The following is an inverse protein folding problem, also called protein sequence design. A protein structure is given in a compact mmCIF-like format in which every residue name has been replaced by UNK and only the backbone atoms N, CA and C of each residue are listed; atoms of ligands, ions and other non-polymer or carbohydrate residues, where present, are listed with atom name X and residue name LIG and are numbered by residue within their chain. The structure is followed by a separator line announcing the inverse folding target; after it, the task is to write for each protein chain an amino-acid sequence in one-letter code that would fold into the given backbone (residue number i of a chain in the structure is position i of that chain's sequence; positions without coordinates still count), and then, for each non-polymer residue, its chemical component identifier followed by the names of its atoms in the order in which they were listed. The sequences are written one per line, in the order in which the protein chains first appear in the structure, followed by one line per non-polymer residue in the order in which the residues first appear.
data_IF_278005105906
#
_entry.id   IF_278005105906
#
_cell.length_a   1.000
_cell.length_b   1.000
_cell.length_c   1.000
_cell.angle_alpha   90.00
_cell.angle_beta   90.00
_cell.angle_gamma   90.00
#
_symmetry.space_group_name_H-M   'P 1'
#
loop_
_entity.id
_entity.type
_entity.pdbx_description
1 polymer ?
#
# COMPACT_ATOMS: atom_id res chain seq x y z
N UNK A 1 -6.42 -33.88 7.83
CA UNK A 1 -5.81 -32.72 6.98
C UNK A 1 -7.46 -32.16 6.48
N UNK A 2 -8.04 -33.46 5.83
CA UNK A 2 -9.36 -32.51 5.23
C UNK A 2 -10.33 -31.64 6.09
N UNK A 3 -10.73 -32.03 6.94
CA UNK A 3 -11.15 -31.25 7.97
C UNK A 3 -10.45 -30.03 8.00
N UNK A 4 -9.08 -29.78 8.27
CA UNK A 4 -8.45 -28.59 8.46
C UNK A 4 -9.13 -27.56 7.00
N UNK A 5 -8.68 -28.40 5.93
CA UNK A 5 -8.88 -27.50 4.90
C UNK A 5 -10.29 -26.96 4.71
N UNK A 6 -11.42 -27.56 4.99
CA UNK A 6 -12.45 -26.96 5.21
C UNK A 6 -12.93 -26.05 5.95
N UNK A 7 -12.35 -25.95 7.38
CA UNK A 7 -12.25 -25.16 8.29
C UNK A 7 -11.81 -23.75 7.98
N UNK A 8 -10.34 -24.05 7.46
CA UNK A 8 -9.28 -22.79 7.50
C UNK A 8 -10.63 -22.27 5.68
N UNK A 9 -10.84 -22.61 4.76
CA UNK A 9 -11.13 -22.23 4.08
C UNK A 9 -12.91 -21.23 4.46
N UNK A 10 -13.63 -22.16 5.32
CA UNK A 10 -14.87 -21.54 5.83
C UNK A 10 -14.42 -20.09 6.64
N UNK A 11 -13.44 -20.07 7.68
CA UNK A 11 -13.17 -18.99 8.34
C UNK A 11 -12.54 -17.98 7.20
N UNK A 12 -12.34 -18.28 6.36
CA UNK A 12 -11.32 -17.05 5.40
C UNK A 12 -12.38 -16.72 4.43
N UNK A 13 -13.59 -17.36 3.72
CA UNK A 13 -14.59 -17.02 3.16
C UNK A 13 -15.64 -16.00 3.97
N UNK A 14 -15.79 -16.66 5.60
CA UNK A 14 -16.56 -15.83 6.31
C UNK A 14 -16.06 -14.41 6.66
N UNK A 15 -14.50 -14.01 6.97
CA UNK A 15 -13.70 -13.01 7.35
C UNK A 15 -14.00 -11.85 5.53
N UNK A 16 -14.07 -12.72 4.45
CA UNK A 16 -13.93 -12.45 3.75
C UNK A 16 -15.83 -11.59 3.57
N UNK A 17 -16.28 -12.43 3.26
CA UNK A 17 -17.52 -11.74 3.61
C UNK A 17 -17.92 -10.75 4.92
N UNK A 18 -17.80 -11.06 6.28
CA UNK A 18 -17.70 -9.69 6.77
C UNK A 18 -17.16 -8.44 6.76
N UNK A 19 -15.63 -8.77 5.49
CA UNK A 19 -14.89 -7.30 5.69
C UNK A 19 -15.89 -6.67 4.11
N UNK A 20 -16.36 -7.46 3.47
CA UNK A 20 -16.77 -6.82 2.52
C UNK A 20 -18.20 -5.93 2.58
N UNK A 21 -18.88 -6.54 3.83
CA UNK A 21 -19.97 -6.25 4.30
C UNK A 21 -19.79 -4.58 5.46
N UNK A 22 -18.58 -4.31 5.82
CA UNK A 22 -18.11 -3.38 6.23
C UNK A 22 -19.10 -2.80 7.58
N UNK A 23 -19.87 -3.98 8.30
CA UNK A 23 -21.00 -3.47 9.66
C UNK A 23 -19.85 -4.22 10.65
N UNK A 24 -18.67 -4.68 10.59
CA UNK A 24 -17.68 -4.47 11.68
C UNK A 24 -16.49 -4.21 11.42
N UNK A 25 -15.77 -3.46 12.25
CA UNK A 25 -14.13 -3.15 11.84
C UNK A 25 -13.53 -3.91 11.64
N UNK A 26 -12.49 -4.14 10.68
CA UNK A 26 -12.43 -4.73 9.52
C UNK A 26 -11.15 -5.52 10.61
N UNK A 27 -10.56 -4.52 11.76
CA UNK A 27 -9.43 -5.32 12.56
C UNK A 27 -9.98 -6.11 13.19
N UNK A 28 -11.28 -6.31 14.19
CA UNK A 28 -11.72 -7.33 14.75
C UNK A 28 -12.05 -8.56 14.08
N UNK A 29 -12.62 -8.25 12.95
CA UNK A 29 -12.59 -9.45 11.98
C UNK A 29 -11.47 -10.27 11.70
N UNK A 30 -10.63 -10.21 11.15
CA UNK A 30 -9.52 -10.65 11.25
C UNK A 30 -8.61 -11.10 12.45
N UNK A 31 -8.40 -10.60 13.52
CA UNK A 31 -8.24 -10.87 14.34
C UNK A 31 -9.09 -11.73 15.00
N UNK A 32 -10.50 -11.73 15.23
CA UNK A 32 -11.22 -12.78 15.53
C UNK A 32 -11.24 -14.18 14.65
N UNK A 33 -10.96 -13.88 13.42
CA UNK A 33 -10.67 -14.91 12.18
C UNK A 33 -9.40 -16.00 12.74
N UNK A 34 -8.37 -15.02 13.31
CA UNK A 34 -6.89 -15.08 13.19
C UNK A 34 -7.13 -16.23 14.50
N UNK A 35 -7.71 -15.62 15.42
CA UNK A 35 -7.46 -16.51 16.59
C UNK A 35 -8.27 -18.14 16.09
N UNK A 36 -9.58 -17.78 15.68
CA UNK A 36 -10.84 -19.05 15.06
C UNK A 36 -10.08 -19.74 14.76
N UNK A 37 -9.01 -19.55 13.44
CA UNK A 37 -7.92 -20.25 13.18
C UNK A 37 -7.08 -20.53 13.94
N UNK A 38 -6.36 -19.83 14.97
CA UNK A 38 -5.29 -20.84 15.95
C UNK A 38 -6.45 -21.59 16.88
N UNK A 39 -7.46 -21.56 17.13
CA UNK A 39 -7.88 -22.69 18.17
C UNK A 39 -8.37 -23.96 16.93
N UNK A 40 -9.09 -23.62 15.97
CA UNK A 40 -9.64 -24.87 15.23
C UNK A 40 -8.99 -25.23 13.98
N UNK A 41 -8.39 -24.63 13.42
CA UNK A 41 -7.79 -25.71 12.47
C UNK A 41 -6.44 -25.82 13.56
N UNK A 42 -5.67 -24.69 13.76
CA UNK A 42 -4.32 -25.35 14.54
C UNK A 42 -4.10 -26.62 15.74
N UNK A 43 -5.13 -25.92 16.32
CA UNK A 43 -5.20 -26.81 17.86
C UNK A 43 -6.15 -27.99 17.62
N UNK A 44 -7.12 -27.74 17.61
CA UNK A 44 -8.18 -28.94 17.47
C UNK A 44 -8.45 -29.89 15.61
N UNK A 45 -7.74 -29.33 14.35
CA UNK A 45 -7.99 -30.30 13.23
C UNK A 45 -6.71 -30.86 13.03
N UNK A 46 -5.53 -29.97 12.88
CA UNK A 46 -4.10 -30.27 12.74
C UNK A 46 -3.59 -30.41 13.81
N UNK A 47 -3.87 -30.45 15.30
CA UNK A 47 -2.93 -30.52 16.55
C UNK A 47 -1.39 -30.67 16.54
N UNK A 48 -1.30 -28.96 15.34
CA UNK A 48 0.09 -29.02 15.21
C UNK A 48 0.69 -27.41 16.07
N UNK A 49 1.12 -26.96 16.86
CA UNK A 49 1.51 -25.97 17.57
C UNK A 49 2.79 -26.18 17.01
N UNK A 50 3.22 -27.10 15.86
CA UNK A 50 4.24 -25.80 14.64
C UNK A 50 3.71 -25.21 13.86
N UNK A 51 3.18 -25.87 13.34
CA UNK A 51 2.42 -24.71 12.29
C UNK A 51 1.78 -23.67 12.51
N UNK A 52 1.42 -23.60 13.77
CA UNK A 52 1.00 -22.43 14.85
C UNK A 52 1.98 -21.15 15.08
N UNK A 53 3.05 -21.67 15.15
CA UNK A 53 4.11 -20.55 16.22
C UNK A 53 5.18 -20.44 14.16
N UNK A 54 5.37 -21.19 13.67
CA UNK A 54 5.23 -20.92 12.13
C UNK A 54 4.87 -19.71 11.52
N UNK A 55 3.14 -20.49 11.82
CA UNK A 55 2.29 -19.28 11.01
C UNK A 55 2.49 -17.59 11.86
N UNK A 56 2.56 -17.71 12.97
CA UNK A 56 3.04 -16.74 13.75
C UNK A 56 4.36 -15.77 13.37
N UNK A 57 5.44 -16.36 13.12
CA UNK A 57 6.47 -16.10 12.43
C UNK A 57 7.20 -15.47 13.22
N UNK A 58 6.87 -15.33 14.53
CA UNK A 58 7.97 -14.34 15.40
C UNK A 58 9.27 -14.60 15.44
N UNK A 59 9.79 -15.61 15.10
CA UNK A 59 11.37 -15.99 15.62
C UNK A 59 11.91 -14.96 14.60
N UNK A 60 11.59 -15.29 13.18
CA UNK A 60 12.14 -14.52 12.28
C UNK A 60 12.89 -12.74 12.67
N UNK A 61 11.87 -11.99 13.67
CA UNK A 61 12.28 -11.03 14.17
C UNK A 61 14.15 -10.98 14.42
N UNK A 62 14.25 -11.85 15.37
CA UNK A 62 15.24 -12.09 15.84
C UNK A 62 16.42 -12.67 15.31
N UNK A 63 16.37 -12.77 14.13
CA UNK A 63 16.75 -13.24 13.17
C UNK A 63 17.86 -12.35 12.08
N UNK A 64 19.37 -12.23 12.43
CA UNK A 64 20.20 -10.98 11.04
C UNK A 64 19.61 -10.91 10.68
N UNK A 65 19.03 -11.58 9.24
CA UNK A 65 18.77 -11.86 8.26
C UNK A 65 17.28 -11.25 7.93
N UNK A 66 16.68 -11.37 9.12
CA UNK A 66 15.64 -10.35 8.92
C UNK A 66 15.55 -8.57 9.17
N UNK A 67 16.91 -8.00 9.60
CA UNK A 67 17.13 -7.13 9.56
C UNK A 67 18.40 -6.25 8.18
N UNK A 68 19.29 -7.39 7.99
CA UNK A 68 20.40 -7.13 6.82
C UNK A 68 19.87 -8.27 6.25
N UNK A 69 20.11 -8.18 5.28
CA UNK A 69 19.85 -9.10 3.84
C UNK A 69 19.18 -9.12 2.99
N UNK A 70 18.74 -7.65 2.27
CA UNK A 70 17.99 -6.94 1.02
C UNK A 70 17.91 -7.90 -0.18
N UNK A 71 16.57 -8.62 -0.25
CA UNK A 71 16.58 -9.42 -1.85
C UNK A 71 16.92 -11.26 -1.59
N UNK A 72 16.95 -11.08 -0.12
CA UNK A 72 17.27 -12.82 -0.08
C UNK A 72 16.11 -13.71 0.06
N UNK A 73 15.36 -14.69 -0.26
CA UNK A 73 14.06 -15.37 0.13
C UNK A 73 14.18 -16.04 1.95
N UNK A 74 14.67 -15.07 2.11
CA UNK A 74 14.83 -15.19 3.77
C UNK A 74 13.54 -14.41 4.52
N UNK A 75 13.60 -13.13 3.74
CA UNK A 75 12.37 -12.06 4.10
C UNK A 75 11.05 -13.12 4.35
N UNK A 76 10.77 -14.34 3.38
CA UNK A 76 9.59 -14.55 2.98
C UNK A 76 9.56 -16.00 3.50
N UNK A 77 9.43 -15.77 4.85
CA UNK A 77 8.97 -17.13 5.73
C UNK A 77 7.08 -17.10 5.55
N UNK A 78 6.41 -18.21 5.30
CA UNK A 78 5.32 -18.13 5.44
C UNK A 78 4.43 -17.88 6.51
N UNK A 79 3.35 -17.00 6.77
CA UNK A 79 2.63 -16.79 7.94
C UNK A 79 3.08 -15.21 7.73
N UNK A 80 2.67 -14.93 9.36
CA UNK A 80 2.62 -12.89 9.56
C UNK A 80 3.65 -12.40 8.94
N UNK A 81 4.09 -11.59 8.25
CA UNK A 81 4.90 -10.80 7.54
C UNK A 81 5.05 -9.31 8.20
N UNK A 82 5.92 -9.83 9.32
CA UNK A 82 6.38 -8.14 10.27
C UNK A 82 7.22 -7.99 9.35
N UNK A 83 8.42 -8.09 8.44
CA UNK A 83 8.30 -6.82 7.75
C UNK A 83 7.99 -5.97 7.14
N UNK A 84 6.39 -6.35 6.52
CA UNK A 84 5.47 -5.24 6.48
C UNK A 84 5.13 -4.54 7.52
N UNK A 85 4.81 -5.24 8.20
CA UNK A 85 3.84 -4.39 9.28
C UNK A 85 4.80 -3.63 9.91
N UNK A 86 5.90 -3.74 10.11
CA UNK A 86 7.14 -2.82 10.73
C UNK A 86 7.30 -1.79 9.80
N UNK A 87 7.46 -1.80 8.77
CA UNK A 87 7.98 -1.11 7.47
C UNK A 87 6.64 0.36 7.42
N UNK A 88 5.64 -0.53 7.51
CA UNK A 88 4.00 0.08 7.41
C UNK A 88 4.10 1.27 8.52
N UNK A 89 4.14 0.50 9.82
CA UNK A 89 4.41 1.54 10.80
C UNK A 89 5.62 2.77 11.12
N UNK A 90 6.41 1.93 10.51
CA UNK A 90 7.51 3.09 10.51
C UNK A 90 7.26 4.40 9.24
N UNK A 91 6.73 4.25 8.42
CA UNK A 91 6.41 4.99 7.39
C UNK A 91 5.08 5.88 7.67
N UNK A 92 3.99 5.15 8.38
CA UNK A 92 2.71 6.01 9.02
C UNK A 92 3.52 6.81 10.53
N UNK A 93 4.47 6.33 10.97
CA UNK A 93 4.81 7.59 12.18
C UNK A 93 5.67 8.95 11.70
N UNK A 94 6.45 8.37 10.23
CA UNK A 94 7.37 9.74 9.28
C UNK A 94 6.32 10.25 9.06
N UNK A 95 5.16 9.90 8.55
CA UNK A 95 4.28 10.80 7.38
C UNK A 95 3.42 11.64 8.05
N UNK A 96 2.65 11.08 9.51
CA UNK A 96 2.16 11.99 10.20
C UNK A 96 2.98 13.31 10.92
N UNK A 97 4.60 12.48 11.14
CA UNK A 97 5.16 13.66 11.55
C UNK A 97 5.91 14.87 11.06
N UNK A 98 5.62 14.84 9.37
CA UNK A 98 5.46 15.52 8.14
C UNK A 98 3.97 16.30 8.27
N UNK A 99 3.30 15.74 8.62
CA UNK A 99 1.76 15.73 8.51
C UNK A 99 1.90 17.34 9.16
N UNK A 100 1.89 17.40 11.02
CA UNK A 100 1.92 17.46 11.92
C UNK A 100 3.11 18.93 11.62
N UNK A 101 3.95 18.77 10.86
CA UNK A 101 5.19 19.89 10.61
C UNK A 101 4.21 21.02 9.60
N UNK A 102 3.49 20.34 9.09
CA UNK A 102 2.88 21.36 7.39
C UNK A 102 2.75 20.95 6.84
N UNK A 103 4.07 20.03 6.01
CA UNK A 103 4.77 19.75 4.70
C UNK A 103 3.22 19.37 3.93
N UNK A 104 2.28 18.30 3.77
CA UNK A 104 1.22 18.47 2.63
C UNK A 104 0.76 19.47 2.09
N UNK A 105 0.48 20.78 3.32
CA UNK A 105 -0.43 22.04 3.35
C UNK A 105 0.58 22.73 2.17
N UNK A 106 2.08 22.91 2.87
CA UNK A 106 2.96 23.72 2.36
C UNK A 106 3.32 23.57 1.09
N UNK A 107 3.52 22.21 0.63
CA UNK A 107 3.37 21.72 -0.80
C UNK A 107 2.82 21.88 -1.76
N UNK A 108 1.28 21.63 -1.53
CA UNK A 108 -0.34 22.38 -2.50
C UNK A 108 -0.37 23.42 -2.28
N UNK A 109 0.21 24.24 -1.52
CA UNK A 109 -0.21 26.05 -1.46
C UNK A 109 0.92 26.47 -2.41
N UNK A 110 2.31 26.02 -2.30
CA UNK A 110 2.85 26.16 -3.01
C UNK A 110 2.91 26.17 -4.70
N UNK A 111 2.93 25.17 -4.96
CA UNK A 111 1.98 24.81 -5.77
C UNK A 111 1.19 25.51 -6.88
N UNK A 112 0.04 25.67 -5.90
CA UNK A 112 -1.16 26.62 -6.48
C UNK A 112 -0.82 27.87 -6.41
N UNK A 113 0.13 28.68 -5.68
CA UNK A 113 1.15 29.80 -6.31
C UNK A 113 1.79 29.14 -7.19
N UNK A 114 2.72 28.89 -7.34
CA UNK A 114 3.52 28.72 -8.43
C UNK A 114 2.46 28.71 -9.78
N UNK A 115 1.36 28.38 -9.77
CA UNK A 115 0.74 27.80 -11.21
C UNK A 115 -0.53 29.40 -10.75
N UNK A 116 -0.20 29.82 -10.10
CA UNK A 116 -0.86 31.03 -9.98
C UNK A 116 -2.37 31.41 -9.81
N UNK A 117 -2.71 30.49 -9.14
CA UNK A 117 -3.98 30.16 -8.52
C UNK A 117 -5.08 29.45 -9.45
N UNK A 118 -4.35 29.60 -10.58
CA UNK A 118 -5.40 29.09 -12.11
C UNK A 118 -5.74 27.86 -12.03
N UNK A 119 -6.67 27.89 -12.02
CA UNK A 119 -7.98 26.22 -11.65
C UNK A 119 -7.55 24.46 -12.35
N UNK A 120 -7.46 24.92 -13.97
CA UNK A 120 -6.90 23.92 -14.91
C UNK A 120 -5.20 23.77 -14.55
N UNK A 121 -4.21 24.54 -14.38
CA UNK A 121 -3.52 24.36 -13.83
C UNK A 121 -3.01 23.47 -12.44
N UNK A 122 -3.83 24.15 -11.72
CA UNK A 122 -4.03 23.13 -10.26
C UNK A 122 -4.40 21.92 -10.48
N UNK A 123 -5.52 21.94 -11.45
CA UNK A 123 -5.96 20.36 -11.48
C UNK A 123 -4.92 19.58 -12.35
N UNK A 124 -4.25 19.44 -13.37
CA UNK A 124 -2.94 18.74 -13.65
C UNK A 124 -1.46 18.55 -12.71
N UNK A 125 -1.55 19.61 -11.91
CA UNK A 125 -0.19 19.94 -11.06
C UNK A 125 -0.83 18.53 -9.91
N UNK A 126 -1.50 18.91 -9.46
CA UNK A 126 -2.18 17.86 -8.11
C UNK A 126 -2.36 16.75 -8.72
N UNK A 127 -2.89 16.01 -9.91
CA UNK A 127 -2.93 15.29 -10.37
C UNK A 127 -1.43 14.36 -10.38
N UNK A 128 -0.83 15.07 -11.15
CA UNK A 128 1.33 14.69 -10.83
C UNK A 128 1.38 14.58 -9.70
N UNK A 129 1.36 15.68 -9.08
CA UNK A 129 1.99 15.89 -7.46
C UNK A 129 1.32 14.43 -6.84
N UNK A 130 -0.03 14.08 -7.05
CA UNK A 130 -0.61 12.89 -6.49
C UNK A 130 0.04 11.66 -6.59
N UNK A 131 0.20 11.55 -7.61
CA UNK A 131 1.13 10.48 -8.77
C UNK A 131 2.32 10.19 -7.72
N UNK A 132 3.13 11.52 -7.98
CA UNK A 132 4.76 11.21 -6.96
C UNK A 132 4.92 11.22 -5.85
N UNK A 133 4.14 11.56 -4.59
CA UNK A 133 3.65 11.43 -3.53
C UNK A 133 3.13 10.09 -3.29
N UNK A 134 2.15 9.65 -4.08
CA UNK A 134 1.85 7.95 -3.75
C UNK A 134 2.57 7.06 -4.10
N UNK A 135 3.93 7.40 -4.75
CA UNK A 135 5.09 6.68 -5.35
C UNK A 135 6.10 5.99 -3.89
N UNK A 136 5.67 7.05 -3.12
CA UNK A 136 6.26 7.00 -1.14
C UNK A 136 6.01 7.03 0.11
N UNK A 137 4.38 7.09 -0.17
CA UNK A 137 3.59 7.57 0.58
C UNK A 137 2.21 6.91 0.24
N UNK A 138 1.84 6.08 1.28
CA UNK A 138 0.65 4.95 1.07
C UNK A 138 -0.61 5.91 0.36
N UNK A 139 -1.36 5.98 -0.76
CA UNK A 139 -2.15 6.54 -1.59
C UNK A 139 -3.34 6.74 -1.07
N UNK A 140 -3.94 6.21 0.34
CA UNK A 140 -5.02 6.67 1.19
C UNK A 140 -4.44 7.89 1.68
N UNK A 141 -3.94 8.09 2.24
CA UNK A 141 -3.05 9.06 3.36
C UNK A 141 -2.55 10.34 2.10
N UNK A 142 -2.10 10.26 1.27
CA UNK A 142 -1.67 11.22 0.34
C UNK A 142 -3.16 11.62 -0.18
N UNK A 143 -4.47 10.58 -0.70
CA UNK A 143 -5.32 11.25 -0.77
C UNK A 143 -6.50 12.38 0.19
N UNK A 144 -5.93 11.79 1.54
CA UNK A 144 -6.90 12.64 2.79
C UNK A 144 -5.93 14.06 2.51
N UNK A 145 -4.71 13.91 2.42
CA UNK A 145 -4.28 15.09 2.99
C UNK A 145 -4.52 16.34 1.24
N UNK A 146 -4.60 15.80 0.73
CA UNK A 146 -4.77 16.69 -1.04
C UNK A 146 -6.11 17.02 -1.07
N UNK A 147 -6.68 16.07 -0.94
CA UNK A 147 -8.77 16.40 -0.82
C UNK A 147 -8.82 17.41 0.19
N UNK A 148 -8.55 17.58 1.41
CA UNK A 148 -8.35 18.56 2.22
C UNK A 148 -7.96 19.90 1.52
N UNK A 149 -6.45 19.88 1.08
CA UNK A 149 -6.14 21.41 0.49
C UNK A 149 -7.02 21.79 -0.66
N UNK A 150 -7.74 20.73 -1.48
CA UNK A 150 -8.32 21.35 -2.88
C UNK A 150 -9.54 21.19 -2.58
N UNK A 151 -10.37 21.12 -1.24
CA UNK A 151 -11.44 21.39 -0.79
C UNK A 151 -11.37 23.02 -0.43
N UNK A 152 -10.05 23.16 0.54
CA UNK A 152 -9.59 24.61 0.89
C UNK A 152 -9.84 25.38 -0.13
N UNK A 153 -9.05 25.36 -1.42
CA UNK A 153 -8.77 25.98 -2.50
C UNK A 153 -10.61 26.35 -3.01
N UNK A 154 -10.87 25.17 -3.25
CA UNK A 154 -12.39 25.26 -3.91
C UNK A 154 -13.05 26.34 -3.43
N UNK A 155 -13.16 26.28 -1.86
CA UNK A 155 -14.02 27.19 -1.58
C UNK A 155 -13.33 28.47 -2.37
N UNK A 156 -12.20 29.13 -1.88
CA UNK A 156 -11.09 30.24 -1.83
C UNK A 156 -11.62 30.79 -3.92
N UNK A 157 -11.56 29.68 -4.72
CA UNK A 157 -11.20 29.88 -6.05
C UNK A 157 -12.87 29.84 -6.39
N UNK A 158 -13.80 29.20 -5.83
CA UNK A 158 -15.31 29.23 -6.34
C UNK A 158 -15.32 27.78 -7.20
N UNK A 159 -14.72 26.72 -6.82
CA UNK A 159 -14.73 25.82 -7.98
C UNK A 159 -15.06 24.07 -7.68
N UNK A 160 -15.85 23.44 -8.35
CA UNK A 160 -16.49 22.34 -7.59
C UNK A 160 -15.31 21.53 -7.48
N UNK A 161 -14.80 20.96 -6.28
CA UNK A 161 -13.62 20.09 -5.98
C UNK A 161 -13.75 18.47 -6.73
N UNK A 162 -14.93 18.01 -6.37
CA UNK A 162 -14.95 16.72 -6.96
C UNK A 162 -14.26 16.40 -8.28
N UNK A 163 -14.21 17.06 -9.22
CA UNK A 163 -13.70 16.82 -10.48
C UNK A 163 -11.54 16.69 -10.20
N UNK A 164 -11.51 17.16 -9.08
CA UNK A 164 -10.17 17.31 -9.07
C UNK A 164 -9.68 16.40 -8.02
N UNK A 165 -10.60 15.93 -6.78
CA UNK A 165 -10.50 14.92 -6.19
C UNK A 165 -10.42 13.60 -6.72
N UNK A 166 -11.64 13.35 -7.55
CA UNK A 166 -11.80 12.21 -7.91
C UNK A 166 -10.32 11.95 -8.96
N UNK A 167 -9.69 12.61 -9.91
CA UNK A 167 -8.61 12.24 -10.47
C UNK A 167 -7.17 12.47 -9.76
N UNK A 168 -7.33 13.20 -8.52
CA UNK A 168 -6.20 13.18 -7.40
C UNK A 168 -6.26 11.42 -6.81
N UNK A 169 -7.52 11.01 -6.72
CA UNK A 169 -7.68 9.36 -6.30
C UNK A 169 -6.96 8.37 -7.38
N UNK A 170 -7.41 8.71 -8.44
CA UNK A 170 -6.94 7.72 -9.81
C UNK A 170 -5.11 7.93 -9.94
N UNK A 171 -4.67 8.82 -9.85
CA UNK A 171 -3.33 9.15 -10.01
C UNK A 171 -2.71 8.48 -8.61
N UNK A 172 -3.14 8.89 -7.63
CA UNK A 172 -2.64 8.03 -6.01
C UNK A 172 -2.56 6.56 -6.35
N UNK A 173 -3.49 6.16 -7.06
CA UNK A 173 -3.41 4.15 -7.08
C UNK A 173 -2.07 4.14 -8.07
N UNK A 174 -2.39 4.53 -9.31
CA UNK A 174 -1.37 4.70 -10.08
C UNK A 174 -0.17 5.28 -9.41
N UNK A 175 0.11 6.19 -9.00
CA UNK A 175 1.50 6.13 -8.37
C UNK A 175 1.59 5.22 -7.16
N UNK A 176 0.96 4.59 -6.20
CA UNK A 176 1.22 3.40 -5.42
C UNK A 176 1.71 2.57 -6.16
N UNK A 177 0.77 1.75 -7.70
CA UNK A 177 1.12 0.46 -8.05
C UNK A 177 2.47 0.72 -8.79
N UNK A 178 3.10 1.96 -8.71
CA UNK A 178 4.61 2.43 -9.30
C UNK A 178 5.78 1.90 -8.73
N UNK A 179 5.63 1.77 -7.35
CA UNK A 179 6.60 1.44 -6.65
C UNK A 179 7.01 0.03 -5.63
N UNK A 180 7.76 -0.42 -5.08
CA UNK A 180 7.59 -1.52 -3.64
C UNK A 180 6.46 -0.85 -2.68
N UNK A 181 6.57 0.70 -2.29
CA UNK A 181 6.34 1.52 -1.04
C UNK A 181 5.00 2.18 -1.27
N UNK A 182 4.78 2.13 -2.37
CA UNK A 182 3.88 3.36 -2.69
C UNK A 182 2.29 2.78 -1.95
N UNK A 183 2.34 1.47 -2.38
CA UNK A 183 0.76 0.43 -1.55
C UNK A 183 0.99 -0.57 -0.99
N UNK A 184 0.16 -0.83 -0.12
CA UNK A 184 0.56 -2.04 0.71
C UNK A 184 0.81 -3.60 0.14
N UNK A 185 -0.01 -4.06 -0.50
CA UNK A 185 -0.05 -4.64 -1.81
C UNK A 185 1.56 -4.70 -1.87
N UNK A 186 1.77 -4.01 -2.69
CA UNK A 186 3.07 -4.20 -3.39
C UNK A 186 4.27 -3.94 -2.36
N UNK A 187 4.05 -3.60 -1.30
CA UNK A 187 4.95 -4.45 0.28
C UNK A 187 5.41 -5.60 0.42
N UNK A 188 3.84 -6.11 0.29
CA UNK A 188 3.67 -7.66 0.37
C UNK A 188 4.54 -8.37 -0.62
N UNK A 189 3.99 -8.02 -1.57
CA UNK A 189 4.59 -8.93 -2.50
C UNK A 189 6.40 -8.47 -2.88
N UNK A 190 7.01 -7.75 -2.69
CA UNK A 190 8.33 -7.51 -2.52
C UNK A 190 9.21 -7.80 -1.94
N UNK A 191 8.40 -7.93 -0.31
CA UNK A 191 8.57 -8.65 0.86
C UNK A 191 9.03 -10.41 0.82
N UNK A 192 7.88 -10.38 0.08
CA UNK A 192 7.28 -12.31 0.12
C UNK A 192 8.15 -12.67 -1.28
N UNK A 193 9.00 -12.05 -2.17
CA UNK A 193 9.18 -12.54 -3.16
C UNK A 193 10.60 -12.08 -3.50
N UNK A 194 11.11 -11.17 -2.68
CA UNK A 194 12.37 -10.43 -3.06
C UNK A 194 12.59 -10.21 -4.09
N UNK A 195 11.42 -8.92 -4.44
CA UNK A 195 12.13 -8.23 -5.40
C UNK A 195 11.95 -6.40 -4.55
N UNK A 196 13.29 -5.88 -5.31
CA UNK A 196 13.66 -4.75 -4.73
C UNK A 196 12.62 -3.34 -5.42
N UNK A 197 12.90 -2.36 -5.06
CA UNK A 197 12.01 -0.97 -5.14
C UNK A 197 12.56 -0.79 -6.30
N UNK A 198 13.77 -0.77 -7.04
CA UNK A 198 14.21 -1.04 -8.16
C UNK A 198 13.66 -1.93 -9.45
N UNK A 199 13.36 -3.00 -9.05
CA UNK A 199 12.35 -3.95 -9.94
C UNK A 199 11.06 -3.39 -10.06
N UNK A 200 10.23 -3.20 -8.88
CA UNK A 200 8.86 -2.10 -9.23
C UNK A 200 8.79 -1.26 -10.19
N UNK A 201 9.99 -0.24 -10.28
CA UNK A 201 10.41 1.02 -10.94
C UNK A 201 10.39 0.70 -12.34
N UNK A 202 11.14 -0.27 -12.34
CA UNK A 202 11.34 -0.94 -14.06
C UNK A 202 10.25 -1.63 -14.78
N UNK A 203 9.48 -2.36 -13.98
CA UNK A 203 8.37 -2.97 -14.30
C UNK A 203 7.26 -2.25 -13.77
N UNK A 204 6.70 -2.15 -13.25
CA UNK A 204 5.17 -1.65 -13.13
C UNK A 204 5.55 -0.31 -12.69
N UNK A 205 6.58 0.57 -12.54
CA UNK A 205 6.73 1.79 -12.70
C UNK A 205 6.96 2.68 -14.26
N UNK A 206 6.85 1.66 -15.19
CA UNK A 206 6.86 2.33 -16.50
C UNK A 206 5.64 2.18 -17.11
N UNK A 207 4.91 0.94 -16.77
CA UNK A 207 3.58 0.98 -16.88
C UNK A 207 2.39 1.86 -16.10
N UNK A 208 2.85 2.13 -15.13
CA UNK A 208 1.96 3.33 -14.38
C UNK A 208 2.20 4.83 -14.57
N UNK A 209 3.71 4.93 -15.55
CA UNK A 209 3.98 6.40 -16.01
C UNK A 209 3.21 6.74 -17.35
N UNK A 210 2.93 5.12 -17.97
CA UNK A 210 2.33 5.31 -19.35
C UNK A 210 0.92 5.74 -19.07
N UNK A 211 0.14 4.95 -17.94
CA UNK A 211 -0.96 5.17 -17.69
C UNK A 211 -1.56 6.35 -16.89
N UNK A 212 -0.10 7.11 -16.50
CA UNK A 212 -0.75 8.21 -16.09
C UNK A 212 -1.00 9.37 -16.93
N UNK A 213 -0.07 9.47 -17.89
CA UNK A 213 -0.48 10.28 -19.34
C UNK A 213 -1.79 10.22 -19.94
N UNK A 214 -2.04 8.99 -20.07
CA UNK A 214 -3.18 8.73 -20.51
C UNK A 214 -4.97 9.15 -19.44
N UNK A 215 -4.56 8.56 -18.17
CA UNK A 215 -5.65 9.24 -17.05
C UNK A 215 -5.35 11.21 -16.80
N UNK A 216 -4.12 11.53 -17.17
CA UNK A 216 -4.38 13.01 -17.11
C UNK A 216 -5.14 13.86 -18.30
N UNK A 217 -4.81 13.04 -19.81
CA UNK A 217 -5.60 13.65 -20.23
C UNK A 217 -6.94 13.01 -20.76
N UNK A 218 -7.36 12.11 -20.52
CA UNK A 218 -8.33 12.09 -20.22
C UNK A 218 -9.25 12.31 -19.38
N UNK A 219 -8.89 13.02 -17.82
CA UNK A 219 -9.66 13.78 -16.73
C UNK A 219 -9.39 14.97 -17.21
N UNK A 220 -8.67 15.53 -17.48
CA UNK A 220 -8.22 16.85 -18.53
C UNK A 220 -9.77 16.88 -19.61
N UNK A 221 -9.91 16.12 -20.54
CA UNK A 221 -11.13 16.41 -21.84
C UNK A 221 -12.16 16.30 -21.09
N UNK A 222 -12.62 15.31 -20.14
CA UNK A 222 -13.81 15.14 -19.02
C UNK A 222 -13.94 16.39 -18.63
N UNK A 223 -12.98 17.10 -18.23
CA UNK A 223 -13.31 18.52 -16.85
C UNK A 223 -13.12 19.85 -17.07
N UNK A 224 -12.48 19.79 -18.15
CA UNK A 224 -11.66 21.04 -18.93
C UNK A 224 -12.73 21.98 -19.32
N UNK A 225 -13.91 21.93 -19.35
CA UNK A 225 -15.24 22.55 -19.58
C UNK A 225 -15.93 23.33 -18.32
N UNK A 226 -16.06 22.49 -17.34
CA UNK A 226 -16.50 22.59 -16.17
C UNK A 226 -15.13 23.71 -15.31
N UNK A 227 -14.36 22.96 -15.58
CA UNK A 227 -12.97 23.82 -14.53
C UNK A 227 -12.80 25.09 -14.78
N UNK A 228 -12.54 25.26 -16.13
CA UNK A 228 -12.61 26.51 -17.46
C UNK A 228 -13.49 27.67 -17.04
N UNK A 229 -14.27 27.21 -16.55
CA UNK A 229 -15.69 28.09 -16.55
C UNK A 229 -15.57 28.85 -14.54
N UNK A 230 -15.29 28.24 -13.75
CA UNK A 230 -14.15 28.34 -12.62
C UNK A 230 -13.15 29.53 -12.58
N UNK A 231 -12.85 30.19 -11.64
CA UNK A 231 -11.86 31.02 -11.09
C UNK A 231 -12.39 32.35 -11.75
N UNK A 232 -13.57 32.87 -11.96
CA UNK A 232 -13.60 34.44 -12.04
C UNK A 232 -12.20 35.43 -11.37
N UNK A 233 -12.20 37.03 -11.40
CA UNK A 233 -11.02 37.77 -10.74
C UNK A 233 -10.93 37.29 -9.39
N UNK A 234 -9.89 36.54 -9.56
CA UNK A 234 -10.15 35.82 -7.71
C UNK A 234 -8.81 37.04 -7.29
N UNK A 235 -8.83 37.92 -6.45
CA UNK A 235 -8.15 38.44 -5.73
C UNK A 235 -6.87 37.90 -5.07
N UNK A 236 -5.81 37.82 -5.26
CA UNK A 236 -4.46 36.42 -5.39
C UNK A 236 -3.99 37.13 -3.62
N UNK A 237 -4.21 38.56 -3.67
CA UNK A 237 -3.80 39.19 -2.54
C UNK A 237 -4.28 38.54 -1.29
N UNK A 238 -5.50 37.85 -0.95
CA UNK A 238 -6.27 37.26 -0.08
C UNK A 238 -6.01 35.84 0.02
N UNK A 239 -4.78 35.13 -0.87
CA UNK A 239 -4.56 33.51 -0.36
C UNK A 239 -3.77 33.75 0.46
N UNK A 240 -3.93 32.59 1.39
CA UNK A 240 -2.56 32.26 2.61
C UNK A 240 -1.21 32.12 1.53
N UNK A 241 -0.42 32.08 2.03
CA UNK A 241 0.76 32.49 2.14
C UNK A 241 1.24 30.98 2.19
N UNK A 242 1.97 30.36 1.56
CA UNK A 242 2.63 29.01 1.92
C UNK A 242 3.31 29.12 3.41
N UNK A 243 3.80 29.61 3.46
CA UNK A 243 5.23 29.85 4.48
C UNK A 243 3.67 29.76 5.41
N UNK A 244 2.77 30.13 5.60
CA UNK A 244 1.99 29.87 7.25
C UNK A 244 1.09 28.53 7.55
N UNK A 245 1.36 27.58 6.79
CA UNK A 245 1.43 25.89 6.26
C UNK A 245 2.16 25.60 7.28
N UNK A 246 3.28 26.27 7.58
CA UNK A 246 4.63 25.88 8.40
C UNK A 246 4.18 26.07 9.76
N UNK A 247 3.64 24.95 10.62
CA UNK A 247 3.66 25.41 11.98
C UNK A 247 5.13 25.26 13.05
N UNK A 248 6.06 24.71 12.56
CA UNK A 248 7.37 24.32 13.48
C UNK A 248 8.63 24.19 12.34
N UNK A 249 9.11 25.34 11.86
CA UNK A 249 10.47 25.40 10.48
C UNK A 249 11.18 24.37 10.90
N UNK A 250 11.45 24.28 12.28
CA UNK A 250 12.63 23.05 12.50
C UNK A 250 12.13 21.95 12.60
N UNK A 251 10.91 21.64 13.13
CA UNK A 251 10.05 20.05 12.74
C UNK A 251 9.87 20.22 10.85
N UNK A 252 9.76 21.03 10.23
CA UNK A 252 9.11 21.00 9.22
C UNK A 252 10.67 20.59 8.33
N UNK A 253 11.79 21.18 8.63
CA UNK A 253 13.05 21.26 8.13
C UNK A 253 13.85 19.82 8.25
N UNK A 254 13.36 19.17 9.62
CA UNK A 254 13.83 17.69 10.21
C UNK A 254 12.96 17.02 8.98
N UNK A 255 11.88 16.67 9.16
CA UNK A 255 10.96 15.99 8.72
C UNK A 255 11.01 15.78 7.53
N UNK A 256 11.32 16.92 6.78
CA UNK A 256 11.21 16.94 5.13
C UNK A 256 12.91 16.45 4.84
N UNK A 257 13.81 16.36 5.62
CA UNK A 257 15.04 15.55 5.49
C UNK A 257 14.61 14.20 6.43
N UNK A 258 14.47 13.73 6.83
CA UNK A 258 14.13 12.20 7.37
C UNK A 258 13.60 11.75 6.34
N UNK A 259 12.52 12.27 5.43
CA UNK A 259 11.44 11.69 4.28
C UNK A 259 12.68 11.19 2.78
N UNK A 260 13.44 12.55 3.06
CA UNK A 260 14.50 12.34 1.76
C UNK A 260 15.74 11.23 2.15
N UNK A 261 16.06 11.24 3.19
CA UNK A 261 16.74 9.91 3.73
C UNK A 261 15.98 8.58 3.34
N UNK A 262 14.67 8.55 4.16
CA UNK A 262 14.11 7.38 3.70
C UNK A 262 13.74 6.99 2.49
N UNK A 263 13.34 8.03 1.48
CA UNK A 263 13.64 7.95 -0.39
C UNK A 263 15.19 7.22 -0.19
N UNK A 264 16.33 7.73 -0.30
CA UNK A 264 17.22 7.35 -0.35
C UNK A 264 17.64 5.71 -0.14
N UNK A 265 17.35 5.45 1.01
CA UNK A 265 17.25 4.24 1.81
C UNK A 265 16.46 2.94 1.08
N UNK A 266 15.14 3.37 0.53
CA UNK A 266 14.57 2.90 -0.39
C UNK A 266 14.76 2.98 -1.44
N UNK A 267 15.36 3.81 -2.30
CA UNK A 267 15.91 3.33 -3.48
C UNK A 267 17.36 2.46 -3.30
N UNK A 268 18.03 2.62 -2.43
CA UNK A 268 19.53 1.88 -2.20
C UNK A 268 19.59 0.64 -1.25
N UNK A 269 18.03 0.13 -1.15
CA UNK A 269 18.39 -0.92 0.18
C UNK A 269 18.96 -2.24 -0.70
N UNK A 270 18.69 -2.27 -2.06
CA UNK A 270 18.92 -3.43 -2.56
C UNK A 270 20.62 -4.16 -2.85
N UNK A 271 21.54 -2.69 -2.63
CA UNK A 271 23.06 -2.26 -2.67
C UNK A 271 23.40 -2.14 -1.26
N UNK A 272 22.73 -2.13 -0.19
CA UNK A 272 22.84 -1.88 0.82
C UNK A 272 22.71 -2.80 1.64
N UNK A 273 21.69 -3.98 1.44
CA UNK A 273 21.64 -4.99 1.94
C UNK A 273 20.28 -4.81 3.23
N UNK A 274 19.96 -3.51 3.48
CA UNK A 274 18.92 -3.25 3.92
C UNK A 274 17.60 -3.54 4.32
N UNK A 275 17.02 -4.37 5.11
CA UNK A 275 15.63 -4.79 4.37
C UNK A 275 14.43 -3.96 5.16
N UNK A 276 13.33 -3.95 4.68
CA UNK A 276 12.35 -2.72 4.62
C UNK A 276 11.82 -2.59 6.42
N UNK A 277 12.40 -3.59 6.82
CA UNK A 277 11.79 -3.84 8.23
C UNK A 277 12.70 -3.27 9.03
N UNK A 278 14.20 -3.08 8.58
CA UNK A 278 15.02 -1.87 9.72
C UNK A 278 14.95 -1.04 8.88
N UNK A 279 14.48 -0.68 7.58
CA UNK A 279 14.27 0.97 7.11
C UNK A 279 13.29 1.41 7.80
N UNK A 280 11.75 1.07 7.67
CA UNK A 280 10.87 1.00 8.81
C UNK A 280 11.45 1.51 10.19
N UNK A 281 11.79 0.53 11.06
CA UNK A 281 12.46 0.77 12.09
C UNK A 281 13.33 2.46 12.64
N UNK A 282 13.91 2.44 11.81
CA UNK A 282 15.31 3.51 11.77
C UNK A 282 14.62 4.53 11.18
N UNK A 283 13.82 4.78 10.16
CA UNK A 283 12.80 5.84 10.08
C UNK A 283 11.92 6.44 11.11
N UNK A 284 10.96 5.48 11.49
CA UNK A 284 10.25 5.63 12.76
C UNK A 284 11.28 6.29 14.30
N UNK A 285 12.48 5.87 14.62
CA UNK A 285 13.02 5.93 15.55
C UNK A 285 13.44 7.30 15.69
N UNK A 286 14.25 8.28 14.56
CA UNK A 286 14.52 9.01 14.35
C UNK A 286 13.62 10.36 14.03
N UNK A 287 12.48 9.76 13.80
CA UNK A 287 10.85 10.77 13.82
C UNK A 287 10.52 11.03 15.08
N UNK A 288 10.62 10.20 15.73
CA UNK A 288 10.13 9.90 17.18
C UNK A 288 11.56 11.06 17.47
N UNK A 289 12.40 10.60 18.11
CA UNK A 289 13.20 11.16 18.77
C UNK A 289 13.55 12.82 18.02
N UNK A 290 13.48 12.94 17.25
CA UNK A 290 13.54 14.61 16.85
C UNK A 290 12.07 14.84 16.68
N UNK A 291 11.11 14.65 17.28
CA UNK A 291 9.94 15.05 17.62
C UNK A 291 9.10 15.67 18.87
N UNK A 292 10.25 15.39 19.55
CA UNK A 292 10.27 16.17 21.08
C UNK A 292 8.81 16.01 21.53
N UNK A 293 8.29 17.36 21.70
CA UNK A 293 6.93 17.15 22.60
C UNK A 293 5.85 16.40 21.67
N UNK A 294 6.28 16.30 20.55
CA UNK A 294 5.15 15.60 19.19
C UNK A 294 5.05 14.83 19.34
N UNK A 295 5.62 13.77 19.80
CA UNK A 295 5.33 12.56 19.94
C UNK A 295 4.46 11.37 20.49
N UNK A 296 3.37 12.14 21.53
CA UNK A 296 2.63 11.99 21.75
C UNK A 296 1.21 11.60 20.63
N UNK A 297 1.33 12.92 20.18
CA UNK A 297 0.21 13.86 18.93
C UNK A 297 1.00 12.55 17.57
N UNK A 298 2.38 12.36 17.36
CA UNK A 298 2.55 11.35 16.64
C UNK A 298 1.92 10.02 16.30
N UNK A 299 2.36 9.68 17.41
CA UNK A 299 1.77 8.03 18.01
C UNK A 299 0.42 8.09 17.82
N UNK A 300 -0.58 8.75 18.14
CA UNK A 300 -1.70 8.72 18.67
C UNK A 300 -2.47 9.20 17.10
N UNK A 301 -2.01 9.62 16.01
CA UNK A 301 -1.97 9.64 14.58
C UNK A 301 -1.62 8.44 13.66
N UNK A 302 -1.37 7.23 14.29
CA UNK A 302 -0.91 6.27 13.63
C UNK A 302 -1.89 5.02 13.18
N UNK A 303 -2.24 4.35 12.38
CA UNK A 303 -3.61 4.00 12.29
C UNK A 303 -2.89 2.35 12.53
N UNK A 304 -2.94 2.05 14.08
CA UNK A 304 -3.31 0.40 14.73
C UNK A 304 -4.11 0.12 14.18
N UNK A 305 -5.20 0.59 14.00
CA UNK A 305 -6.26 -0.41 13.29
C UNK A 305 -6.02 -1.16 11.90
N UNK A 306 -5.30 -0.48 11.10
CA UNK A 306 -4.50 -1.25 10.01
C UNK A 306 -3.52 -2.31 10.34
N UNK A 307 -2.67 -1.72 11.19
CA UNK A 307 -1.81 -3.01 11.41
C UNK A 307 -2.34 -4.10 11.84
N UNK A 308 -3.08 -4.16 13.32
CA UNK A 308 -3.80 -5.50 13.44
C UNK A 308 -4.45 -6.01 12.51
N UNK A 309 -5.21 -5.00 11.53
CA UNK A 309 -5.59 -5.85 10.39
C UNK A 309 -5.12 -6.51 9.49
N UNK A 310 -4.13 -6.00 9.59
CA UNK A 310 -2.54 -6.71 9.02
C UNK A 310 -2.44 -8.24 9.62
N UNK A 311 -1.98 -8.26 10.82
CA UNK A 311 -1.68 -9.25 11.74
C UNK A 311 -2.72 -10.15 12.01
N UNK A 312 -3.61 -9.95 11.69
CA UNK A 312 -4.89 -11.32 11.93
C UNK A 312 -5.02 -11.72 10.64
N UNK A 313 -5.01 -10.83 9.29
CA UNK A 313 -5.08 -11.29 8.27
C UNK A 313 -3.82 -12.37 7.70
N UNK A 314 -2.52 -11.96 7.60
CA UNK A 314 -1.51 -12.93 7.46
C UNK A 314 -1.76 -14.20 8.08
N UNK A 315 -2.50 -13.83 9.74
CA UNK A 315 -2.26 -15.35 10.24
C UNK A 315 -3.51 -16.50 9.97
N UNK A 316 -4.54 -15.55 9.24
CA UNK A 316 -5.61 -16.95 8.66
C UNK A 316 -5.24 -16.96 7.01
N UNK A 317 -4.63 -16.03 6.38
CA UNK A 317 -3.85 -16.50 5.47
C UNK A 317 -2.91 -17.93 5.27
N UNK A 318 -1.95 -17.73 6.56
CA UNK A 318 -1.16 -18.51 7.27
C UNK A 318 -2.01 -20.15 7.42
N UNK A 319 -3.14 -19.74 8.00
CA UNK A 319 -3.26 -21.03 7.93
C UNK A 319 -4.00 -21.70 6.77
N UNK A 320 -4.40 -21.05 5.51
CA UNK A 320 -4.56 -21.53 4.64
C UNK A 320 -3.51 -22.20 3.68
N UNK A 321 -1.84 -22.24 3.83
CA UNK A 321 -0.98 -21.91 3.51
C UNK A 321 -0.23 -23.54 3.87
N UNK A 322 -0.86 -23.68 5.60
CA UNK A 322 -0.12 -24.76 6.36
C UNK A 322 -1.45 -25.68 6.23
N UNK A 323 -2.60 -25.60 5.81
CA UNK A 323 -3.52 -26.59 5.55
C UNK A 323 -3.34 -27.15 3.75
N UNK A 324 -2.49 -26.34 2.77
CA UNK A 324 -1.87 -26.82 1.63
C UNK A 324 -3.43 -26.19 0.72
N UNK A 325 -4.29 -25.54 1.15
CA UNK A 325 -5.88 -25.32 -0.05
C UNK A 325 -5.40 -24.32 -0.80
N UNK A 326 -4.07 -23.43 -0.71
CA UNK A 326 -3.41 -22.89 -2.03
C UNK A 326 -3.25 -23.34 -2.78
N UNK A 327 -2.31 -24.32 -2.61
CA UNK A 327 -2.06 -25.50 -3.84
C UNK A 327 -2.72 -26.14 -4.92
N UNK A 328 -4.37 -26.16 -4.06
CA UNK A 328 -5.21 -26.63 -4.40
C UNK A 328 -6.22 -25.21 -5.78
N UNK A 329 -5.91 -24.54 -5.61
CA UNK A 329 -6.22 -22.94 -6.31
C UNK A 329 -5.34 -22.97 -7.60
N UNK A 330 -3.86 -22.89 -6.83
CA UNK A 330 -2.84 -22.85 -8.19
C UNK A 330 -2.70 -24.05 -9.22
N UNK A 331 -3.32 -25.30 -8.90
CA UNK A 331 -3.36 -26.49 -9.74
C UNK A 331 -4.47 -26.18 -10.14
N UNK A 332 -5.93 -25.90 -9.86
CA UNK A 332 -6.78 -25.30 -10.42
C UNK A 332 -7.15 -23.96 -11.73
N UNK A 333 -5.79 -23.15 -11.43
CA UNK A 333 -5.04 -22.08 -12.54
C UNK A 333 -4.42 -22.59 -13.39
N UNK A 334 -3.54 -23.45 -12.97
CA UNK A 334 -2.63 -24.16 -14.02
C UNK A 334 -3.46 -25.16 -15.17
N UNK A 335 -4.44 -26.03 -14.38
CA UNK A 335 -5.42 -27.02 -15.28
C UNK A 335 -6.23 -26.04 -16.21
N UNK A 336 -6.76 -25.06 -15.73
CA UNK A 336 -7.84 -23.95 -16.40
C UNK A 336 -7.15 -23.00 -17.73
N UNK A 337 -5.55 -22.95 -17.55
CA UNK A 337 -4.68 -22.25 -18.31
C UNK A 337 -4.33 -23.03 -19.56
N UNK A 338 -4.61 -24.50 -18.96
CA UNK A 338 -4.04 -25.48 -19.86
C UNK A 338 -1.82 -25.29 -19.87
N UNK A 339 -1.33 -24.62 -18.62
CA UNK A 339 0.00 -24.32 -18.94
C UNK A 339 0.28 -23.30 -19.57
N UNK A 340 -0.32 -22.31 -20.75
CA UNK A 340 -0.08 -21.30 -20.92
C UNK A 340 -0.48 -19.87 -20.36
N UNK A 341 0.81 -19.43 -20.31
CA UNK A 341 1.08 -18.18 -19.85
C UNK A 341 0.15 -17.26 -20.14
N UNK A 342 0.20 -16.93 -21.06
CA UNK A 342 -0.72 -15.34 -21.50
C UNK A 342 -2.48 -16.09 -20.91
N UNK A 343 -2.99 -16.93 -20.59
CA UNK A 343 -4.30 -17.23 -20.01
C UNK A 343 -3.89 -17.28 -18.46
N UNK A 344 -2.61 -18.19 -17.86
CA UNK A 344 -2.65 -17.58 -16.64
C UNK A 344 -2.36 -16.11 -16.33
N UNK A 345 -1.86 -14.61 -17.05
CA UNK A 345 -2.06 -13.42 -16.79
C UNK A 345 -3.08 -13.14 -17.01
N UNK A 346 -4.15 -13.28 -18.09
CA UNK A 346 -5.42 -12.97 -18.05
C UNK A 346 -5.99 -12.96 -16.82
N UNK A 347 -6.51 -14.25 -16.03
CA UNK A 347 -6.91 -14.83 -14.92
C UNK A 347 -6.20 -14.19 -13.90
N UNK A 348 -5.12 -13.77 -13.50
CA UNK A 348 -4.70 -13.32 -12.86
C UNK A 348 -5.04 -11.55 -12.68
N UNK A 349 -4.71 -11.21 -13.50
CA UNK A 349 -4.72 -9.48 -13.55
C UNK A 349 -6.67 -9.26 -13.83
N UNK A 350 -7.47 -10.49 -14.06
CA UNK A 350 -8.76 -9.91 -14.35
C UNK A 350 -9.38 -10.32 -13.00
N UNK A 351 -9.17 -11.63 -12.21
CA UNK A 351 -9.84 -12.05 -11.20
C UNK A 351 -9.40 -11.41 -10.22
N UNK A 352 -7.62 -10.84 -10.28
CA UNK A 352 -7.60 -9.68 -8.93
C UNK A 352 -7.98 -8.45 -9.14
N UNK A 353 -8.41 -7.89 -10.16
CA UNK A 353 -9.10 -6.69 -10.63
C UNK A 353 -10.21 -6.41 -10.08
N UNK A 354 -11.01 -7.18 -10.66
CA UNK A 354 -12.68 -8.03 -10.24
C UNK A 354 -12.32 -7.67 -8.79
N UNK A 355 -12.10 -9.16 -7.96
CA UNK A 355 -12.12 -9.24 -6.72
C UNK A 355 -11.50 -7.56 -5.83
N UNK A 356 -10.11 -7.12 -6.26
CA UNK A 356 -9.87 -5.52 -5.43
C UNK A 356 -11.10 -4.68 -5.49
N UNK A 357 -11.96 -4.75 -6.65
CA UNK A 357 -12.66 -3.77 -6.43
C UNK A 357 -13.85 -3.87 -5.24
N UNK A 358 -14.21 -5.15 -5.25
CA UNK A 358 -15.13 -5.20 -4.37
C UNK A 358 -14.53 -5.70 -2.81
N UNK A 359 -13.24 -6.42 -2.65
CA UNK A 359 -12.37 -6.53 -1.62
C UNK A 359 -11.11 -5.52 -1.39
N UNK A 360 -10.94 -5.53 -0.45
CA UNK A 360 -9.66 -4.76 -0.46
C UNK A 360 -8.48 -5.25 -0.90
N UNK A 361 -7.55 -4.93 -1.31
CA UNK A 361 -6.45 -4.78 -2.23
C UNK A 361 -5.39 -6.02 -1.60
N UNK A 362 -5.42 -5.84 0.01
CA UNK A 362 -4.27 -6.29 0.60
C UNK A 362 -4.15 -7.67 1.00
N UNK A 363 -5.42 -8.18 1.75
CA UNK A 363 -6.18 -9.28 1.89
C UNK A 363 -5.89 -10.57 0.46
N UNK A 364 -6.55 -10.46 -0.54
CA UNK A 364 -5.77 -10.58 -2.05
C UNK A 364 -4.78 -10.99 -2.24
N UNK A 365 -3.97 -9.64 -2.43
CA UNK A 365 -2.53 -9.89 -2.37
C UNK A 365 -1.98 -11.12 -1.58
N UNK A 366 -2.20 -11.09 -0.18
CA UNK A 366 -1.41 -11.80 0.41
C UNK A 366 -1.80 -13.16 0.18
N UNK A 367 -3.09 -13.20 0.01
CA UNK A 367 -3.63 -14.66 -0.27
C UNK A 367 -3.24 -15.44 -2.19
N UNK A 368 -3.14 -14.38 -2.86
CA UNK A 368 -2.19 -15.28 -4.45
C UNK A 368 -0.88 -15.45 -4.20
N UNK A 369 -0.26 -14.41 -3.06
CA UNK A 369 1.20 -15.16 -3.31
C UNK A 369 1.59 -16.35 -3.34
N UNK A 370 1.22 -16.73 -2.37
CA UNK A 370 1.31 -18.42 -2.22
C UNK A 370 1.15 -19.16 -3.38
N UNK A 371 -0.22 -18.73 -4.31
CA UNK A 371 -1.07 -19.63 -4.99
C UNK A 371 0.28 -19.02 -6.56
N UNK A 372 0.31 -18.13 -6.47
CA UNK A 372 1.55 -17.80 -7.76
C UNK A 372 2.79 -18.17 -7.47
N UNK A 373 3.59 -18.31 -6.51
CA UNK A 373 4.75 -19.18 -6.11
C UNK A 373 4.62 -20.74 -6.20
N UNK A 374 3.26 -21.40 -6.02
CA UNK A 374 3.16 -22.73 -6.19
C UNK A 374 2.29 -22.98 -7.81
N UNK A 375 1.96 -22.12 -8.76
CA UNK A 375 1.90 -22.05 -9.45
C UNK A 375 3.12 -22.13 -10.50
N UNK A 376 4.03 -20.98 -10.50
CA UNK A 376 5.47 -21.14 -11.04
C UNK A 376 6.25 -22.15 -11.03
N UNK A 377 5.92 -22.97 -10.10
CA UNK A 377 6.82 -24.12 -9.48
C UNK A 377 6.42 -25.59 -10.30
N UNK A 378 4.93 -25.61 -10.01
CA UNK A 378 4.08 -26.53 -11.08
C UNK A 378 4.12 -26.21 -12.69
N UNK A 379 3.64 -25.58 -13.15
CA UNK A 379 3.99 -25.24 -14.73
C UNK A 379 5.38 -24.71 -15.42
N UNK A 380 6.52 -23.98 -14.62
CA UNK A 380 7.22 -23.50 -15.10
C UNK A 380 7.01 -21.96 -15.53
N UNK A 381 6.17 -21.44 -15.35
CA UNK A 381 5.70 -19.97 -15.36
C UNK A 381 6.93 -19.47 -15.10
N UNK A 382 7.09 -18.30 -15.46
CA UNK A 382 8.22 -17.49 -14.63
C UNK A 382 7.22 -16.51 -13.36
N UNK A 383 7.66 -16.49 -12.56
CA UNK A 383 7.43 -16.09 -11.33
C UNK A 383 7.37 -14.36 -11.52
N UNK A 384 8.26 -14.16 -11.80
CA UNK A 384 8.22 -12.37 -11.97
C UNK A 384 7.29 -11.78 -13.13
N UNK A 385 6.82 -12.28 -13.93
CA UNK A 385 5.88 -12.33 -14.92
C UNK A 385 4.65 -12.06 -14.00
N UNK A 386 3.97 -13.49 -13.51
CA UNK A 386 2.97 -13.80 -12.48
C UNK A 386 2.90 -12.60 -11.40
N UNK A 387 4.02 -12.25 -11.06
CA UNK A 387 3.76 -11.36 -9.59
C UNK A 387 3.65 -9.70 -10.14
N UNK A 388 4.22 -9.50 -11.03
CA UNK A 388 3.88 -8.08 -11.66
C UNK A 388 2.67 -8.09 -12.11
N UNK A 389 1.97 -9.29 -13.07
CA UNK A 389 0.52 -9.15 -13.27
C UNK A 389 -0.54 -9.36 -12.13
N UNK A 390 -0.22 -9.70 -10.45
CA UNK A 390 -0.78 -9.68 -9.47
C UNK A 390 -0.63 -7.82 -9.00
N UNK A 391 0.91 -7.82 -8.79
CA UNK A 391 0.84 -6.16 -8.71
C UNK A 391 0.12 -5.33 -9.44
N UNK A 392 0.02 -5.69 -10.38
CA UNK A 392 -0.90 -4.84 -11.66
C UNK A 392 -2.14 -4.93 -11.46
N UNK A 393 -2.53 -5.95 -11.29
CA UNK A 393 -3.94 -6.62 -11.25
C UNK A 393 -4.59 -6.37 -9.82
N UNK A 394 -3.88 -6.06 -8.61
CA UNK A 394 -4.54 -5.74 -7.47
C UNK A 394 -4.78 -4.33 -7.18
N UNK A 395 -4.16 -3.14 -7.93
CA UNK A 395 -3.93 -1.86 -7.87
C UNK A 395 -4.94 -1.10 -8.67
N UNK A 396 -5.23 -1.89 -9.42
CA UNK A 396 -6.11 -1.33 -10.62
C UNK A 396 -8.11 -1.59 -10.40
N UNK A 397 -8.07 -2.61 -9.54
CA UNK A 397 -9.20 -3.02 -8.64
C UNK A 397 -9.65 -2.11 -7.60
#
# INVERSE_FOLDING_TARGET
MMIAKILALTIFIVMFVLIITDKIEKCIVTLCCGLATAIFVFGLSMHSMSAFTETLNVRNIFTLGFWYEAGSSSESTGGVNWATIIFLAGMMIMVEGMAKAGFFRWLCMTIAKLVKYKVIPIFLTFMVMSFVLAMFIDSITVILFLAAVTVELAQLLKFNPVPIILSEIFCANLGGSATMCGDPPNIIIGTSLGYSFADFVTNTGLMAVISLVVIVVYFYLCFKKELGKAGGDVDISKMPSPKSAITDKKAFAISTVIFFIAVALLITHAQTGLTVAFIGTFIALITLLTSGKNIKAILKGVDYKTLLFFIGLFFVVGGLEQTGILEVFAQFIGKVSGGNIMVMIAIIIWVSAIASAFIDNIPFAATMIPVIKTLSATTGADLAVLSWTLAMGTDIG
#
